data_IF_088911721116
#
_entry.id   IF_088911721116
#
_cell.length_a   1.000
_cell.length_b   1.000
_cell.length_c   1.000
_cell.angle_alpha   90.00
_cell.angle_beta   90.00
_cell.angle_gamma   90.00
#
_symmetry.space_group_name_H-M   'P 1'
#
loop_
_entity.id
_entity.type
_entity.pdbx_description
1 polymer ?
#
# COMPACT_ATOMS: atom_id res chain seq x y z
N UNK A 1 -30.84 22.52 -0.58
CA UNK A 1 -30.50 21.58 -2.23
C UNK A 1 -29.33 22.25 -2.66
N UNK A 2 -28.15 21.75 -2.09
CA UNK A 2 -27.30 22.00 -2.76
C UNK A 2 -26.36 21.07 -4.27
N UNK A 3 -26.28 21.79 -4.61
CA UNK A 3 -26.00 20.90 -6.23
C UNK A 3 -24.99 19.73 -6.07
N UNK A 4 -24.77 18.83 -6.55
CA UNK A 4 -23.83 18.11 -6.59
C UNK A 4 -22.74 18.69 -7.50
N UNK A 5 -21.83 18.77 -6.89
CA UNK A 5 -20.40 19.50 -8.39
C UNK A 5 -21.03 19.02 -9.36
N UNK A 6 -21.49 19.77 -10.94
CA UNK A 6 -21.69 19.71 -11.98
C UNK A 6 -21.11 18.30 -12.63
N UNK A 7 -22.06 17.44 -13.29
CA UNK A 7 -21.53 16.59 -13.72
C UNK A 7 -19.90 16.31 -15.07
N UNK A 8 -20.40 17.65 -15.54
CA UNK A 8 -19.09 18.02 -16.62
C UNK A 8 -18.07 18.57 -15.48
N UNK A 9 -17.86 18.76 -14.65
CA UNK A 9 -16.71 19.59 -14.01
C UNK A 9 -16.15 18.17 -13.25
N UNK A 10 -16.97 17.12 -13.09
CA UNK A 10 -16.46 15.60 -12.03
C UNK A 10 -15.45 15.07 -13.33
N UNK A 11 -16.80 15.11 -14.68
CA UNK A 11 -15.74 14.46 -15.99
C UNK A 11 -14.34 14.80 -16.03
N UNK A 12 -14.56 16.59 -16.25
CA UNK A 12 -13.26 16.77 -16.20
C UNK A 12 -12.37 16.79 -15.52
N UNK A 13 -12.33 16.29 -14.21
CA UNK A 13 -11.15 16.38 -13.22
C UNK A 13 -11.11 14.78 -13.46
N UNK A 14 -11.94 13.66 -13.67
CA UNK A 14 -11.37 12.11 -14.23
C UNK A 14 -10.65 12.12 -15.35
N UNK A 15 -10.93 13.25 -16.16
CA UNK A 15 -9.86 13.36 -17.11
C UNK A 15 -8.61 13.81 -17.61
N UNK A 16 -8.79 14.45 -16.31
CA UNK A 16 -7.18 15.28 -16.16
C UNK A 16 -6.38 13.72 -15.76
N UNK A 17 -7.12 13.60 -14.75
CA UNK A 17 -5.85 12.17 -13.73
C UNK A 17 -5.88 10.59 -14.97
N UNK A 18 -6.76 10.49 -15.95
CA UNK A 18 -6.46 9.60 -16.85
C UNK A 18 -5.54 10.52 -17.87
N UNK A 19 -5.01 11.27 -17.85
CA UNK A 19 -3.85 12.07 -18.65
C UNK A 19 -2.25 11.04 -18.70
N UNK A 20 -1.85 10.66 -19.66
CA UNK A 20 -0.30 10.44 -19.27
C UNK A 20 0.61 11.43 -18.19
N UNK A 21 0.39 12.47 -19.13
CA UNK A 21 1.61 13.55 -17.88
C UNK A 21 -0.01 14.91 -17.86
N UNK A 22 0.02 15.09 -16.55
CA UNK A 22 -0.37 16.70 -16.32
C UNK A 22 0.49 17.64 -15.09
N UNK A 23 0.33 19.30 -15.49
CA UNK A 23 0.64 20.04 -14.62
C UNK A 23 0.36 19.77 -12.83
N UNK A 24 0.81 19.64 -12.06
CA UNK A 24 0.45 19.51 -10.31
C UNK A 24 -0.36 20.24 -10.06
N UNK A 25 -0.60 21.41 -10.54
CA UNK A 25 -1.79 22.15 -9.92
C UNK A 25 -3.17 21.69 -10.37
N UNK A 26 -3.24 21.22 -11.69
CA UNK A 26 -4.35 20.67 -12.37
C UNK A 26 -4.70 19.06 -11.95
N UNK A 27 -3.57 18.39 -11.29
CA UNK A 27 -3.65 17.15 -10.97
C UNK A 27 -4.47 17.51 -9.55
N UNK A 28 -3.88 18.75 -8.79
CA UNK A 28 -4.06 18.54 -6.95
C UNK A 28 -5.47 19.08 -7.04
N UNK A 29 -5.80 20.01 -8.35
CA UNK A 29 -7.39 20.40 -8.68
C UNK A 29 -8.40 19.25 -8.89
N UNK A 30 -8.04 18.48 -9.57
CA UNK A 30 -8.97 17.39 -9.98
C UNK A 30 -9.12 16.84 -8.80
N UNK A 31 -8.14 16.04 -7.96
CA UNK A 31 -8.11 15.35 -6.81
C UNK A 31 -9.07 16.13 -5.97
N UNK A 32 -8.62 17.52 -5.28
CA UNK A 32 -9.41 18.22 -4.49
C UNK A 32 -11.46 18.04 -4.76
N UNK A 33 -11.29 18.42 -6.44
CA UNK A 33 -12.77 18.22 -7.07
C UNK A 33 -13.61 16.73 -6.68
N UNK A 34 -12.73 16.10 -6.94
CA UNK A 34 -13.29 14.75 -6.91
C UNK A 34 -13.77 14.20 -5.44
N UNK A 35 -13.39 14.93 -4.93
CA UNK A 35 -12.69 13.99 -3.22
C UNK A 35 -13.61 15.46 -2.50
N UNK A 36 -14.02 16.52 -2.94
CA UNK A 36 -14.90 17.31 -2.43
C UNK A 36 -16.61 16.65 -2.80
N UNK A 37 -16.62 15.99 -4.30
CA UNK A 37 -17.77 15.46 -4.39
C UNK A 37 -18.17 14.65 -3.43
N UNK A 38 -17.67 13.91 -2.73
CA UNK A 38 -17.83 12.38 -2.08
C UNK A 38 -18.32 12.71 -0.75
N UNK A 39 -17.62 13.89 -0.07
CA UNK A 39 -18.01 14.24 1.04
C UNK A 39 -19.33 14.84 1.49
N UNK A 40 -20.02 14.60 2.31
CA UNK A 40 -21.39 15.03 3.17
C UNK A 40 -20.93 16.05 3.17
N UNK A 41 -21.15 17.06 2.24
CA UNK A 41 -21.92 18.70 2.70
C UNK A 41 -21.16 19.08 4.04
N UNK A 42 -19.96 19.64 4.17
CA UNK A 42 -18.95 20.13 4.97
C UNK A 42 -18.58 21.03 4.41
N UNK A 43 -19.20 22.46 4.59
CA UNK A 43 -18.86 23.94 3.95
C UNK A 43 -16.87 23.81 4.66
N UNK A 44 -16.32 23.29 3.69
CA UNK A 44 -14.99 24.03 3.22
C UNK A 44 -15.31 25.46 2.85
N UNK A 45 -14.74 26.74 2.99
CA UNK A 45 -15.23 27.69 2.36
C UNK A 45 -14.15 27.60 1.37
N UNK A 46 -14.36 28.39 0.26
CA UNK A 46 -13.57 28.46 -1.00
C UNK A 46 -12.11 29.22 -0.78
N UNK A 47 -12.02 29.05 0.65
CA UNK A 47 -10.25 29.94 0.96
C UNK A 47 -9.82 28.77 1.50
N UNK A 48 -10.48 27.95 2.44
CA UNK A 48 -9.75 26.31 2.13
C UNK A 48 -9.44 25.37 1.27
N UNK A 49 -10.49 25.30 0.22
CA UNK A 49 -10.14 24.53 -0.76
C UNK A 49 -8.96 25.20 -2.14
N UNK A 50 -8.19 26.49 -1.99
CA UNK A 50 -7.61 26.95 -2.56
C UNK A 50 -5.78 26.76 -1.64
N UNK A 51 -6.55 26.49 -0.17
CA UNK A 51 -5.24 26.52 0.83
C UNK A 51 -5.15 24.70 0.32
N UNK A 52 -5.58 24.27 0.39
CA UNK A 52 -5.50 22.24 0.33
C UNK A 52 -5.08 22.01 -1.74
N UNK A 53 -5.65 23.01 -1.98
CA UNK A 53 -5.17 22.54 -3.53
C UNK A 53 -3.35 23.26 -3.59
N UNK A 54 -3.10 24.00 -2.73
CA UNK A 54 -1.62 24.71 -2.95
C UNK A 54 -0.59 23.60 -2.37
N UNK A 55 -1.30 23.28 -1.04
CA UNK A 55 -0.39 22.14 -0.17
C UNK A 55 -0.53 21.13 -1.20
N UNK A 56 -1.28 20.88 -1.38
CA UNK A 56 -0.92 19.52 -2.75
C UNK A 56 -0.08 19.69 -3.83
N UNK A 57 -0.62 20.86 -4.29
CA UNK A 57 0.64 21.30 -5.71
C UNK A 57 2.18 21.19 -5.00
N UNK A 58 2.23 21.87 -3.94
CA UNK A 58 3.55 22.17 -3.17
C UNK A 58 4.06 20.48 -3.14
N UNK A 59 3.38 19.44 -2.07
CA UNK A 59 3.43 18.28 -2.08
C UNK A 59 3.49 17.37 -3.39
N UNK A 60 3.05 17.62 -4.19
CA UNK A 60 3.35 17.17 -6.00
C UNK A 60 4.59 17.24 -6.08
N UNK A 61 5.13 18.68 -6.22
CA UNK A 61 6.56 19.04 -6.98
C UNK A 61 8.00 18.34 -5.94
N UNK A 62 7.54 18.50 -4.50
CA UNK A 62 8.32 17.92 -3.86
C UNK A 62 8.84 16.19 -3.71
N UNK A 63 7.73 15.87 -4.69
CA UNK A 63 8.08 14.48 -4.60
C UNK A 63 9.12 14.40 -5.67
N UNK A 64 9.03 15.28 -6.29
CA UNK A 64 10.95 15.05 -7.47
C UNK A 64 10.15 13.95 -8.58
N UNK A 65 9.09 13.74 -9.21
CA UNK A 65 8.39 13.05 -9.68
C UNK A 65 8.94 13.33 -11.64
N UNK A 66 9.31 11.93 -12.16
CA UNK A 66 9.82 12.33 -13.19
C UNK A 66 8.85 12.96 -14.09
N UNK A 67 9.03 14.01 -14.77
CA UNK A 67 8.71 14.58 -15.57
C UNK A 67 8.54 14.37 -17.23
N UNK A 68 7.32 14.65 -17.92
CA UNK A 68 6.96 14.10 -19.29
C UNK A 68 8.68 14.03 -20.07
N UNK A 69 9.19 13.01 -20.57
CA UNK A 69 9.90 13.29 -21.31
C UNK A 69 10.16 13.59 -22.81
N UNK A 70 9.08 13.91 -23.23
CA UNK A 70 8.27 14.50 -24.71
C UNK A 70 8.06 15.65 -24.23
N UNK A 71 7.60 16.19 -23.61
CA UNK A 71 6.85 17.37 -23.17
C UNK A 71 7.23 18.28 -23.49
N UNK A 72 6.31 19.64 -23.83
CA UNK A 72 6.76 21.44 -24.02
C UNK A 72 6.93 21.76 -22.48
N UNK A 73 5.98 20.97 -22.01
CA UNK A 73 6.19 21.88 -20.15
C UNK A 73 7.04 20.86 -19.46
N UNK A 74 8.51 21.39 -19.28
CA UNK A 74 9.02 20.82 -18.08
C UNK A 74 8.53 19.99 -16.60
N UNK A 75 7.26 20.64 -16.26
CA UNK A 75 6.78 20.91 -14.96
C UNK A 75 5.58 19.16 -14.73
N UNK A 76 5.03 18.90 -16.19
CA UNK A 76 4.21 18.22 -15.99
C UNK A 76 4.64 16.48 -15.77
N UNK A 77 3.88 15.85 -14.60
CA UNK A 77 3.91 14.43 -14.12
C UNK A 77 2.84 13.69 -14.53
N UNK A 78 3.63 12.67 -14.30
CA UNK A 78 2.21 11.64 -14.30
C UNK A 78 1.19 11.72 -12.97
N UNK A 79 0.22 11.77 -13.31
CA UNK A 79 -0.92 11.84 -12.45
C UNK A 79 -1.02 10.24 -11.84
N UNK A 80 -0.64 9.14 -12.28
CA UNK A 80 -0.68 7.92 -12.28
C UNK A 80 0.40 7.69 -11.22
N UNK A 81 1.67 8.36 -11.44
CA UNK A 81 2.80 7.96 -10.48
C UNK A 81 2.53 9.41 -9.07
N UNK A 82 1.89 10.47 -9.08
CA UNK A 82 1.34 11.62 -8.20
C UNK A 82 0.00 10.06 -7.02
N UNK A 83 -0.90 9.37 -7.68
CA UNK A 83 -1.81 8.32 -6.99
C UNK A 83 -1.02 7.45 -6.71
N UNK A 84 0.21 6.88 -7.25
CA UNK A 84 0.84 5.83 -6.20
C UNK A 84 1.97 6.26 -4.96
N UNK A 85 2.46 7.62 -5.20
CA UNK A 85 3.46 8.50 -4.16
C UNK A 85 2.09 9.05 -3.03
N UNK A 86 1.13 9.39 -3.32
CA UNK A 86 0.15 9.46 -2.12
C UNK A 86 -0.57 8.50 -1.71
N UNK A 87 -0.51 6.71 -2.23
CA UNK A 87 -1.03 6.23 -1.42
C UNK A 87 -0.19 5.35 -0.60
N UNK A 88 1.36 5.96 -0.89
CA UNK A 88 2.76 5.58 0.21
C UNK A 88 2.49 6.69 2.01
N UNK A 89 1.91 7.44 1.64
CA UNK A 89 2.23 8.80 2.65
C UNK A 89 0.69 9.02 3.20
N UNK A 90 -0.54 8.73 2.87
CA UNK A 90 -1.92 9.11 3.19
C UNK A 90 -2.76 8.16 3.73
N UNK A 91 -2.92 8.04 4.83
CA UNK A 91 -4.17 7.22 5.63
C UNK A 91 -5.71 7.21 5.17
N UNK A 92 -5.55 8.49 3.68
CA UNK A 92 -6.84 8.31 3.07
C UNK A 92 -8.15 7.04 3.14
N UNK A 93 -9.10 7.31 3.04
CA UNK A 93 -10.28 6.52 2.57
C UNK A 93 -10.14 5.59 1.03
N UNK A 94 -9.17 5.54 0.61
CA UNK A 94 -9.11 5.00 -0.87
C UNK A 94 -10.26 4.42 -1.47
N UNK A 95 -11.22 4.19 -0.81
CA UNK A 95 -12.43 3.22 -1.22
C UNK A 95 -12.94 4.09 -2.63
N UNK A 96 -13.15 5.61 -2.74
CA UNK A 96 -13.97 5.62 -3.72
C UNK A 96 -13.20 6.85 -4.65
N UNK A 97 -12.40 7.20 -4.90
CA UNK A 97 -11.11 7.85 -6.02
C UNK A 97 -10.80 6.44 -6.42
N UNK A 98 -10.74 5.53 -6.02
CA UNK A 98 -9.56 4.83 -7.14
C UNK A 98 -10.34 3.75 -7.52
N UNK A 99 -10.92 3.24 -8.61
CA UNK A 99 -11.22 1.81 -8.91
C UNK A 99 -9.87 1.02 -7.81
N UNK A 100 -10.80 0.05 -7.44
CA UNK A 100 -10.38 -1.04 -6.67
C UNK A 100 -8.97 -1.43 -7.52
N UNK A 101 -7.52 -1.43 -7.47
CA UNK A 101 -6.75 -2.52 -8.70
C UNK A 101 -7.17 -3.44 -9.29
N UNK A 102 -7.48 -3.02 -10.56
CA UNK A 102 -7.85 -4.75 -11.47
C UNK A 102 -7.25 -5.39 -11.14
N UNK A 103 -8.01 -6.37 -10.59
CA UNK A 103 -6.78 -7.63 -9.33
C UNK A 103 -6.10 -8.18 -10.93
N UNK A 104 -4.85 -7.92 -10.71
CA UNK A 104 -3.92 -8.18 -11.54
C UNK A 104 -4.24 -10.04 -12.03
N UNK A 105 -4.39 -9.84 -13.16
CA UNK A 105 -4.64 -11.76 -13.67
C UNK A 105 -3.64 -11.93 -14.00
N UNK A 106 -1.98 -11.61 -13.44
CA UNK A 106 -0.38 -12.34 -13.86
C UNK A 106 -0.25 -12.42 -12.52
N UNK A 107 -0.62 -13.94 -11.99
CA UNK A 107 -0.03 -14.13 -10.65
C UNK A 107 2.01 -14.30 -11.21
N UNK A 108 2.46 -13.45 -10.40
CA UNK A 108 3.88 -13.28 -10.47
C UNK A 108 4.19 -12.06 -9.87
N UNK A 109 4.14 -10.92 -8.98
CA UNK A 109 4.84 -10.11 -8.82
C UNK A 109 5.22 -9.94 -6.79
N UNK A 110 6.28 -10.35 -6.68
CA UNK A 110 6.65 -10.48 -5.72
C UNK A 110 6.66 -9.49 -4.88
N UNK A 111 5.29 -9.82 -3.49
CA UNK A 111 5.03 -8.98 -2.28
C UNK A 111 6.21 -8.73 -1.84
N UNK A 112 6.61 -8.14 -1.54
CA UNK A 112 7.55 -7.47 -0.47
C UNK A 112 7.43 -7.14 0.64
N UNK A 113 7.15 -8.18 1.57
CA UNK A 113 6.29 -7.94 2.70
C UNK A 113 7.04 -7.31 4.05
N UNK A 114 6.43 -6.37 4.56
CA UNK A 114 7.38 -5.75 5.46
C UNK A 114 7.92 -5.96 6.65
N UNK A 115 7.42 -7.53 6.97
CA UNK A 115 8.37 -8.20 8.14
C UNK A 115 8.95 -9.40 7.22
N UNK A 116 9.87 -9.98 7.72
CA UNK A 116 10.91 -10.47 7.08
C UNK A 116 10.18 -12.45 7.63
N UNK A 117 9.19 -12.52 8.52
CA UNK A 117 8.85 -13.90 8.57
C UNK A 117 7.52 -13.90 7.34
N UNK A 118 6.90 -13.00 7.52
CA UNK A 118 5.76 -13.51 6.53
C UNK A 118 5.86 -13.81 5.17
N UNK A 119 6.73 -14.00 4.45
CA UNK A 119 6.62 -14.81 2.91
C UNK A 119 7.04 -16.51 3.70
N UNK A 120 8.01 -16.12 4.40
CA UNK A 120 8.39 -17.96 5.02
C UNK A 120 6.88 -18.54 5.87
N UNK A 121 5.89 -17.62 6.92
CA UNK A 121 4.71 -18.05 6.77
C UNK A 121 3.90 -18.79 5.94
N UNK A 122 3.62 -17.78 4.78
CA UNK A 122 2.70 -18.20 3.36
C UNK A 122 3.55 -19.36 2.48
N UNK A 123 4.98 -19.17 2.30
CA UNK A 123 5.01 -20.81 2.04
C UNK A 123 4.60 -21.63 2.60
N UNK A 124 4.60 -22.06 3.89
CA UNK A 124 4.46 -22.45 4.73
C UNK A 124 2.96 -23.53 4.27
N UNK A 125 2.16 -22.17 4.42
CA UNK A 125 0.84 -22.01 4.01
C UNK A 125 0.42 -23.10 2.37
N UNK A 126 1.34 -22.79 1.77
CA UNK A 126 1.19 -23.39 0.58
C UNK A 126 2.07 -24.68 0.43
N UNK A 127 2.71 -25.18 0.98
CA UNK A 127 3.47 -26.27 1.06
C UNK A 127 2.69 -27.41 1.97
N UNK A 128 1.28 -26.79 3.08
CA UNK A 128 0.82 -27.24 3.95
C UNK A 128 -0.47 -27.59 3.01
N UNK A 129 -0.56 -26.90 1.46
CA UNK A 129 -1.67 -27.24 0.56
C UNK A 129 -3.29 -26.17 1.32
N UNK A 130 -2.57 -25.12 1.72
CA UNK A 130 -3.71 -23.90 1.85
C UNK A 130 -4.21 -24.17 3.60
N UNK A 131 -3.59 -25.32 4.01
CA UNK A 131 -4.12 -26.05 5.49
C UNK A 131 -3.59 -24.92 6.64
N UNK A 132 -5.11 -25.03 7.59
CA UNK A 132 -5.03 -24.44 8.46
C UNK A 132 -4.43 -24.51 10.19
N UNK A 133 -4.06 -26.26 9.83
CA UNK A 133 -3.14 -26.79 10.61
C UNK A 133 -2.09 -25.92 11.53
N UNK A 134 -1.98 -25.78 12.29
CA UNK A 134 -0.94 -24.86 13.05
C UNK A 134 -0.26 -25.55 13.83
N UNK A 135 -0.02 -26.99 14.14
CA UNK A 135 1.31 -28.20 14.51
C UNK A 135 1.95 -28.49 13.01
N UNK A 136 0.97 -28.80 11.95
CA UNK A 136 1.71 -29.04 10.68
C UNK A 136 2.50 -27.48 9.61
N UNK A 137 2.29 -26.46 10.48
CA UNK A 137 2.39 -25.19 9.68
C UNK A 137 4.28 -24.79 10.32
N UNK A 138 4.39 -25.36 11.58
CA UNK A 138 5.07 -25.05 12.69
C UNK A 138 6.09 -26.07 12.27
N UNK A 139 5.94 -27.31 12.03
CA UNK A 139 6.18 -28.52 11.49
C UNK A 139 6.97 -27.97 10.17
N UNK A 140 6.67 -27.46 9.15
CA UNK A 140 7.11 -26.70 8.26
C UNK A 140 8.22 -25.54 7.99
N UNK A 141 7.67 -25.09 9.14
CA UNK A 141 8.69 -23.26 9.28
C UNK A 141 9.95 -24.23 9.71
N UNK A 142 10.07 -25.26 11.00
CA UNK A 142 10.96 -25.89 11.75
C UNK A 142 12.04 -26.57 10.58
N UNK A 143 11.28 -26.77 9.40
CA UNK A 143 11.64 -27.55 8.28
C UNK A 143 13.27 -26.17 7.45
N UNK A 144 12.30 -25.13 7.47
CA UNK A 144 12.93 -24.19 6.43
C UNK A 144 14.09 -23.61 7.90
N UNK A 145 13.96 -23.66 8.97
CA UNK A 145 14.59 -23.14 9.85
C UNK A 145 16.16 -24.08 9.80
N UNK A 146 16.10 -25.47 9.89
CA UNK A 146 17.02 -26.53 9.64
C UNK A 146 17.86 -26.33 8.37
N UNK A 147 17.20 -25.75 6.98
CA UNK A 147 17.75 -25.52 5.96
C UNK A 147 18.73 -24.37 6.09
N UNK A 148 18.61 -23.79 7.23
CA UNK A 148 19.28 -22.30 7.02
C UNK A 148 18.72 -21.16 6.44
N UNK A 149 17.14 -21.25 5.92
CA UNK A 149 16.36 -20.21 5.27
C UNK A 149 16.64 -18.73 6.39
N UNK A 150 16.89 -18.14 5.62
CA UNK A 150 16.79 -16.70 6.21
C UNK A 150 15.05 -16.50 6.48
N UNK A 151 14.67 -15.61 7.54
CA UNK A 151 15.38 -14.83 8.66
C UNK A 151 15.42 -16.03 9.68
N UNK A 152 15.18 -17.10 9.59
CA UNK A 152 14.99 -18.08 10.81
C UNK A 152 16.59 -18.05 11.67
N UNK A 153 16.68 -18.28 12.87
CA UNK A 153 17.80 -18.18 13.76
C UNK A 153 17.46 -20.07 13.85
N UNK A 154 18.09 -19.71 15.60
CA UNK A 154 17.71 -21.37 16.09
C UNK A 154 16.35 -21.85 16.51
N UNK A 155 15.99 -23.24 16.48
CA UNK A 155 15.14 -23.83 16.37
C UNK A 155 14.94 -24.14 18.27
N UNK A 156 14.58 -23.45 19.16
CA UNK A 156 14.49 -23.90 20.51
C UNK A 156 13.44 -24.88 21.02
N UNK A 157 13.12 -25.17 22.37
CA UNK A 157 12.36 -25.89 22.89
C UNK A 157 10.89 -24.85 23.03
N UNK A 158 10.57 -23.83 23.23
CA UNK A 158 9.52 -22.97 22.79
C UNK A 158 9.18 -22.28 21.57
N UNK A 159 10.15 -22.44 20.60
CA UNK A 159 10.14 -21.92 19.09
C UNK A 159 10.82 -21.83 18.31
N UNK A 160 10.59 -21.20 17.29
CA UNK A 160 11.90 -21.04 16.48
C UNK A 160 12.30 -19.24 16.57
N UNK A 161 13.53 -18.67 16.24
CA UNK A 161 14.24 -17.53 16.72
C UNK A 161 13.87 -17.25 14.75
N UNK A 162 13.70 -15.81 14.78
CA UNK A 162 13.75 -15.22 13.67
C UNK A 162 14.29 -13.74 13.83
N UNK A 163 14.82 -13.72 12.58
CA UNK A 163 15.42 -11.99 12.54
C UNK A 163 14.53 -11.06 12.34
N UNK A 164 14.41 -9.87 12.75
CA UNK A 164 13.01 -9.27 12.32
C UNK A 164 13.61 -8.06 11.37
N UNK A 165 12.97 -7.66 10.76
CA UNK A 165 13.66 -6.52 9.17
C UNK A 165 14.55 -5.84 9.39
N UNK A 166 14.55 -5.25 10.18
CA UNK A 166 15.74 -4.22 10.54
C UNK A 166 16.78 -5.04 11.50
N UNK A 167 16.88 -6.16 11.53
CA UNK A 167 17.94 -6.79 12.60
C UNK A 167 18.89 -6.65 12.06
N UNK A 168 19.82 -6.68 13.20
CA UNK A 168 21.41 -5.50 12.66
C UNK A 168 22.33 -6.91 13.87
N UNK A 169 23.65 -7.07 13.24
CA UNK A 169 24.25 -8.02 14.08
C UNK A 169 24.43 -7.67 15.72
N UNK A 170 24.17 -8.38 16.23
CA UNK A 170 24.03 -8.33 18.10
C UNK A 170 22.33 -7.91 19.11
N UNK A 171 21.77 -7.38 17.51
CA UNK A 171 19.82 -7.43 17.92
C UNK A 171 19.25 -8.96 18.64
N UNK A 172 18.12 -9.02 19.11
CA UNK A 172 17.78 -10.02 19.51
C UNK A 172 17.03 -10.83 19.00
N UNK A 173 17.01 -11.76 18.42
CA UNK A 173 16.05 -12.78 17.78
C UNK A 173 14.59 -12.40 18.67
N UNK A 174 13.18 -12.21 17.10
CA UNK A 174 12.19 -12.80 17.70
C UNK A 174 11.95 -14.45 18.01
N UNK A 175 10.87 -14.28 18.80
CA UNK A 175 10.77 -16.00 19.22
C UNK A 175 9.28 -16.21 18.04
N UNK A 176 9.16 -16.94 17.32
CA UNK A 176 7.69 -17.98 16.73
C UNK A 176 7.30 -18.68 17.51
N UNK A 177 6.43 -18.87 18.34
CA UNK A 177 5.32 -19.65 18.45
C UNK A 177 4.66 -19.74 18.33
N UNK A 178 3.94 -21.00 18.20
CA UNK A 178 2.43 -21.29 18.56
C UNK A 178 1.45 -20.16 18.31
N UNK A 179 1.48 -19.78 19.50
CA UNK A 179 0.60 -18.44 19.83
C UNK A 179 0.78 -17.15 18.99
N UNK A 180 2.10 -17.04 19.10
CA UNK A 180 2.66 -15.71 17.94
C UNK A 180 2.19 -16.46 16.42
N UNK A 181 2.12 -17.64 15.85
CA UNK A 181 1.97 -18.13 14.46
C UNK A 181 0.49 -17.33 14.23
N UNK A 182 -0.41 -18.20 15.38
CA UNK A 182 -1.92 -18.00 15.37
C UNK A 182 -2.23 -16.40 15.30
N UNK A 183 -1.32 -15.42 16.04
CA UNK A 183 -1.66 -14.12 16.04
C UNK A 183 -1.11 -13.59 14.84
N UNK A 184 -0.31 -14.09 13.92
CA UNK A 184 0.44 -13.59 12.78
C UNK A 184 -0.84 -13.81 11.43
N UNK A 185 -0.98 -15.24 11.55
CA UNK A 185 -2.29 -15.77 10.48
C UNK A 185 -3.55 -14.47 10.34
N UNK A 186 -4.15 -14.59 11.78
CA UNK A 186 -5.09 -13.60 12.48
C UNK A 186 -5.10 -12.64 11.13
N UNK A 187 -4.09 -11.99 11.78
CA UNK A 187 -3.74 -10.72 11.17
C UNK A 187 -3.62 -10.87 9.65
N UNK A 188 -3.02 -11.76 9.16
CA UNK A 188 -3.10 -12.12 7.38
C UNK A 188 -4.19 -12.07 6.84
N UNK A 189 -5.32 -13.15 7.38
CA UNK A 189 -6.92 -12.88 7.11
C UNK A 189 -7.47 -11.50 7.21
N UNK A 190 -7.33 -10.86 8.39
CA UNK A 190 -7.48 -9.29 8.42
C UNK A 190 -7.29 -8.49 7.13
N UNK A 191 -5.68 -8.66 6.78
CA UNK A 191 -5.38 -7.79 5.35
C UNK A 191 -5.75 -9.00 4.19
N UNK A 192 -6.65 -9.88 4.42
CA UNK A 192 -7.13 -10.99 3.09
C UNK A 192 -5.69 -11.39 2.22
N UNK A 193 -4.77 -11.57 3.15
CA UNK A 193 -3.36 -12.39 2.41
C UNK A 193 -3.36 -13.55 2.50
N UNK A 194 -4.56 -14.02 3.32
CA UNK A 194 -4.58 -15.95 3.58
C UNK A 194 -6.13 -15.50 3.60
#
# INVERSE_FOLDING_TARGET
MSKPASKSLLKRASDTLNQPFAVPKDIAWAWITLLQSQQDAKPDSDEGRHQRMQELESWIMDLQLPSDPKGVNTQAVSPEAVKNAARMVFEWPHEYIFEAPAKSKHFTEKVIHKDAITQPILDALKDANESDDRALLMSILEGYAKEGREPFGKITEEGIEWKGSNWSEGDKYHLLTLKSLNNRLSNLRKKQLI
#
